data_IF_453024080085
#
_entry.id   IF_453024080085
#
_cell.length_a   1.000
_cell.length_b   1.000
_cell.length_c   1.000
_cell.angle_alpha   90.00
_cell.angle_beta   90.00
_cell.angle_gamma   90.00
#
_symmetry.space_group_name_H-M   'P 1'
#
loop_
_entity.id
_entity.type
_entity.pdbx_description
1 polymer ?
#
# COMPACT_ATOMS: atom_id res chain seq x y z
N UNK A 1 -12.11 6.12 -12.52
CA UNK A 1 -11.57 4.90 -12.22
C UNK A 1 -10.76 5.52 -11.09
N UNK A 2 -10.65 4.57 -10.01
CA UNK A 2 -10.23 4.91 -8.70
C UNK A 2 -8.30 4.11 -8.47
N UNK A 3 -7.84 5.32 -8.82
CA UNK A 3 -6.26 5.48 -8.47
C UNK A 3 -5.60 4.68 -7.77
N UNK A 4 -6.43 4.04 -6.74
CA UNK A 4 -5.97 3.12 -5.54
C UNK A 4 -5.86 2.19 -5.63
N UNK A 5 -6.90 1.52 -6.08
CA UNK A 5 -7.11 0.02 -7.00
C UNK A 5 -6.59 -0.51 -7.74
N UNK A 6 -5.79 0.09 -8.29
CA UNK A 6 -4.48 -0.14 -9.74
C UNK A 6 -3.25 -0.45 -8.62
N UNK A 7 -2.77 0.36 -7.83
CA UNK A 7 -2.12 0.40 -6.61
C UNK A 7 -2.38 -1.11 -5.82
N UNK A 8 -3.53 -1.44 -5.35
CA UNK A 8 -3.64 -2.72 -4.50
C UNK A 8 -3.75 -4.23 -5.58
N UNK A 9 -4.24 -3.76 -6.65
CA UNK A 9 -4.00 -4.76 -7.47
C UNK A 9 -2.55 -4.82 -8.35
N UNK A 10 -1.76 -4.01 -8.62
CA UNK A 10 -0.25 -4.09 -8.72
C UNK A 10 1.03 -4.88 -7.88
N UNK A 11 0.62 -4.49 -6.35
CA UNK A 11 0.75 -4.55 -5.27
C UNK A 11 0.87 -6.43 -5.11
N UNK A 12 -0.56 -6.84 -5.01
CA UNK A 12 -1.12 -8.07 -4.76
C UNK A 12 0.30 -9.16 -6.37
N UNK A 13 -0.20 -8.25 -7.38
CA UNK A 13 0.29 -9.06 -8.50
C UNK A 13 1.68 -9.53 -8.10
N UNK A 14 2.36 -8.32 -7.53
CA UNK A 14 3.89 -8.47 -7.59
C UNK A 14 4.08 -9.18 -6.07
N UNK A 15 3.51 -9.40 -4.94
CA UNK A 15 3.55 -10.36 -4.16
C UNK A 15 3.25 -11.68 -4.94
N UNK A 16 1.85 -12.28 -5.47
CA UNK A 16 1.94 -13.41 -5.94
C UNK A 16 3.01 -13.87 -6.77
N UNK A 17 3.83 -13.08 -7.65
CA UNK A 17 4.91 -13.10 -8.27
C UNK A 17 6.27 -13.34 -7.49
N UNK A 18 6.49 -12.99 -6.55
CA UNK A 18 7.13 -13.51 -5.10
C UNK A 18 8.61 -12.25 -5.74
N UNK A 19 8.01 -11.57 -6.07
CA UNK A 19 8.89 -9.86 -6.50
C UNK A 19 9.10 -9.29 -5.44
N UNK A 20 7.93 -9.22 -4.13
CA UNK A 20 8.06 -8.73 -3.18
C UNK A 20 8.18 -9.70 -1.84
N UNK A 21 9.80 -10.19 -1.97
CA UNK A 21 9.62 -11.20 -0.72
C UNK A 21 9.58 -10.69 1.14
N UNK A 22 10.24 -9.68 1.09
CA UNK A 22 10.61 -9.69 2.82
C UNK A 22 9.89 -8.23 3.35
N UNK A 23 9.22 -6.78 2.07
CA UNK A 23 9.11 -6.03 2.74
C UNK A 23 8.10 -5.25 1.36
N UNK A 24 7.45 -4.66 1.40
CA UNK A 24 6.71 -3.29 0.92
C UNK A 24 7.51 -2.35 1.22
N UNK A 25 7.75 -1.22 -0.05
CA UNK A 25 8.21 0.23 0.10
C UNK A 25 7.11 1.06 1.28
N UNK A 26 8.35 2.11 2.37
CA UNK A 26 7.07 2.75 3.50
C UNK A 26 6.04 3.36 1.82
N UNK A 27 4.63 4.19 2.96
CA UNK A 27 4.38 4.96 2.70
C UNK A 27 4.35 6.24 1.21
N UNK A 28 5.67 6.45 2.32
CA UNK A 28 6.18 7.82 1.62
C UNK A 28 6.68 7.33 0.42
N UNK A 29 7.42 6.50 0.09
CA UNK A 29 8.16 5.86 -1.29
C UNK A 29 7.38 5.22 -2.20
N UNK A 30 5.71 4.44 -1.37
CA UNK A 30 4.72 4.86 -2.55
C UNK A 30 4.17 5.47 -2.98
N UNK A 31 4.20 6.82 -1.96
CA UNK A 31 3.35 7.94 -2.92
C UNK A 31 4.35 8.59 -3.90
N UNK A 32 5.51 8.79 -3.67
CA UNK A 32 6.75 9.27 -4.64
C UNK A 32 6.61 7.92 -5.92
N UNK A 33 6.51 7.04 -5.74
CA UNK A 33 6.41 5.87 -6.95
C UNK A 33 5.35 5.91 -8.05
N UNK A 34 4.20 5.76 -7.43
CA UNK A 34 2.87 5.96 -7.94
C UNK A 34 2.47 7.17 -8.37
N UNK A 35 3.42 8.50 -7.73
CA UNK A 35 2.79 10.05 -7.82
C UNK A 35 1.59 10.04 -7.20
N UNK A 36 1.31 9.75 -6.55
CA UNK A 36 -0.11 9.70 -5.50
C UNK A 36 -0.10 9.94 -4.55
N UNK A 37 -1.36 11.13 -3.94
CA UNK A 37 -0.96 11.18 -2.25
C UNK A 37 -1.25 10.77 -1.49
N UNK A 38 -0.57 10.89 -0.16
CA UNK A 38 -0.56 9.97 0.74
C UNK A 38 -2.01 8.76 1.43
N UNK A 39 -3.12 9.68 0.87
CA UNK A 39 -4.01 9.54 1.60
C UNK A 39 -4.62 8.59 0.38
N UNK A 40 -4.65 8.66 -1.10
CA UNK A 40 -4.65 7.34 -1.83
C UNK A 40 -3.73 6.31 -1.73
N UNK A 41 -2.51 6.26 -1.08
CA UNK A 41 -1.47 5.00 -0.81
C UNK A 41 -2.14 4.56 0.39
N UNK A 42 -2.79 5.16 1.41
CA UNK A 42 -2.95 4.88 2.21
C UNK A 42 -4.45 4.19 2.45
N UNK A 43 -5.17 4.45 1.65
CA UNK A 43 -6.61 4.06 1.16
C UNK A 43 -5.98 2.37 0.59
N UNK A 44 -5.33 2.61 -0.33
CA UNK A 44 -4.65 0.60 -0.98
C UNK A 44 -4.12 0.54 0.54
N UNK A 45 -3.58 0.72 0.88
CA UNK A 45 -2.55 -0.17 1.84
C UNK A 45 -3.71 -0.97 2.87
N UNK A 46 -4.41 0.15 3.33
CA UNK A 46 -5.50 -0.20 4.36
C UNK A 46 -6.52 -1.59 3.93
N UNK A 47 -6.43 -1.46 2.71
CA UNK A 47 -7.45 -2.24 1.77
C UNK A 47 -6.53 -3.58 1.01
N UNK A 48 -5.27 -3.30 1.50
CA UNK A 48 -4.41 -4.62 1.35
C UNK A 48 -4.22 -5.31 3.00
N UNK A 49 -4.33 -4.72 3.73
CA UNK A 49 -4.33 -4.58 4.84
C UNK A 49 -5.25 -5.76 5.34
N UNK A 50 -6.22 -5.19 5.26
CA UNK A 50 -8.26 -5.52 5.52
C UNK A 50 -7.84 -7.04 5.21
N UNK A 51 -6.91 -7.05 3.98
CA UNK A 51 -7.49 -8.33 3.10
C UNK A 51 -6.12 -9.59 3.48
N UNK A 52 -5.42 -9.20 4.67
CA UNK A 52 -4.38 -9.48 4.64
C UNK A 52 -3.33 -9.99 4.05
N UNK A 53 -2.93 -9.31 2.89
CA UNK A 53 -1.69 -9.19 2.13
C UNK A 53 -0.55 -8.26 2.67
N UNK A 54 -1.11 -7.27 3.11
CA UNK A 54 0.10 -6.65 3.94
C UNK A 54 -0.08 -5.96 5.60
N UNK A 55 0.86 -5.72 6.01
CA UNK A 55 0.95 -5.12 7.54
C UNK A 55 1.67 -3.72 7.29
N UNK A 56 0.75 -2.88 7.47
CA UNK A 56 1.12 -1.37 7.81
C UNK A 56 1.67 -1.25 8.95
N UNK A 57 3.03 -1.44 9.33
CA UNK A 57 3.39 -0.84 10.47
C UNK A 57 3.49 0.63 10.46
N UNK A 58 2.07 1.75 10.35
CA UNK A 58 1.95 2.89 10.47
C UNK A 58 2.06 3.26 11.95
N UNK A 59 3.27 4.06 12.15
CA UNK A 59 3.76 4.53 13.65
C UNK A 59 2.30 4.55 14.00
N UNK A 60 1.68 4.65 14.94
CA UNK A 60 0.40 4.88 15.53
C UNK A 60 0.35 6.91 16.31
N UNK A 61 0.27 7.75 15.18
CA UNK A 61 -0.54 8.59 15.66
C UNK A 61 -1.55 9.40 15.07
N UNK A 62 -2.68 8.79 15.09
CA UNK A 62 -4.07 9.45 14.85
C UNK A 62 -4.29 9.66 16.65
N UNK A 63 -3.87 10.93 16.92
CA UNK A 63 -5.05 11.72 17.95
C UNK A 63 -5.79 12.26 17.27
N UNK A 64 -7.21 12.08 17.94
CA UNK A 64 -8.25 12.41 17.39
C UNK A 64 -8.53 14.28 17.87
#
# INVERSE_FOLDING_TARGET
MKKYELVVQDIVSKICQNSINHKLPAERELSEIYGLSRFTIRKALAKLEAIGMVTSRAGSNFNH
#
